data_IF_001287263613
#
_entry.id   IF_001287263613
#
_cell.length_a   1.000
_cell.length_b   1.000
_cell.length_c   1.000
_cell.angle_alpha   90.00
_cell.angle_beta   90.00
_cell.angle_gamma   90.00
#
_symmetry.space_group_name_H-M   'P 1'
#
loop_
_entity.id
_entity.type
_entity.pdbx_description
1 polymer ?
#
# COMPACT_ATOMS: atom_id res chain seq x y z
N UNK A 1 9.36 25.73 2.61
CA UNK A 1 9.27 24.13 1.75
C UNK A 1 8.77 24.28 0.60
N UNK A 2 7.60 23.96 0.62
CA UNK A 2 6.37 23.84 -0.11
C UNK A 2 6.34 25.13 -1.53
N UNK A 3 6.53 26.14 -0.46
CA UNK A 3 5.94 27.53 -1.36
C UNK A 3 7.19 27.76 -2.51
N UNK A 4 8.81 27.52 -2.01
CA UNK A 4 9.80 27.70 -2.13
C UNK A 4 10.13 27.17 -3.99
N UNK A 5 9.21 26.08 -4.04
CA UNK A 5 8.98 24.91 -5.34
C UNK A 5 7.71 25.79 -5.57
N UNK A 6 7.05 26.44 -5.21
CA UNK A 6 5.56 26.51 -6.50
C UNK A 6 5.01 26.03 -6.03
N UNK A 7 4.78 24.50 -5.45
CA UNK A 7 3.82 23.76 -5.21
C UNK A 7 2.47 24.70 -4.20
N UNK A 8 1.39 24.12 -5.07
CA UNK A 8 0.20 24.50 -3.69
C UNK A 8 0.00 23.20 -3.04
N UNK A 9 0.12 23.15 -2.12
CA UNK A 9 -0.47 22.18 -1.44
C UNK A 9 -0.11 22.97 -0.08
N UNK A 10 -1.23 22.84 0.96
CA UNK A 10 -1.75 23.41 2.54
C UNK A 10 -0.81 21.75 3.39
N UNK A 11 0.12 21.78 4.24
CA UNK A 11 1.08 20.94 4.62
C UNK A 11 0.47 20.34 5.88
N UNK A 12 -0.30 21.66 6.46
CA UNK A 12 -1.23 21.44 7.52
C UNK A 12 -2.79 20.69 7.39
N UNK A 13 -2.92 20.29 5.85
CA UNK A 13 -4.29 19.36 5.63
C UNK A 13 -3.85 18.06 5.44
N UNK A 14 -4.70 17.05 6.07
CA UNK A 14 -4.12 15.54 6.37
C UNK A 14 -4.75 15.28 4.49
N UNK A 15 -5.62 16.10 3.87
CA UNK A 15 -6.69 15.77 2.58
C UNK A 15 -5.55 16.31 1.74
N UNK A 16 -4.20 16.90 1.61
CA UNK A 16 -3.39 17.49 0.64
C UNK A 16 -2.07 16.94 0.86
N UNK A 17 -1.81 16.87 2.19
CA UNK A 17 -0.22 16.16 2.31
C UNK A 17 -0.63 14.62 3.31
N UNK A 18 -0.10 13.98 3.39
CA UNK A 18 -0.39 12.39 4.39
C UNK A 18 1.12 11.75 4.27
N UNK A 19 2.28 12.25 5.69
CA UNK A 19 2.77 11.30 5.44
C UNK A 19 2.90 9.51 6.11
N UNK A 20 3.72 8.65 5.80
CA UNK A 20 3.48 7.34 6.15
C UNK A 20 4.64 7.41 6.95
N UNK A 21 4.63 6.16 7.85
CA UNK A 21 5.58 6.05 8.69
C UNK A 21 7.18 5.41 7.93
N UNK A 22 8.11 6.07 8.34
CA UNK A 22 9.21 5.33 7.75
C UNK A 22 9.36 3.87 7.31
N UNK A 23 9.79 3.58 6.21
CA UNK A 23 9.99 2.42 5.66
C UNK A 23 11.34 1.80 6.13
N UNK A 24 11.61 1.42 7.52
CA UNK A 24 12.76 0.62 7.82
C UNK A 24 12.97 -0.89 7.46
N UNK A 25 13.38 -1.44 7.19
CA UNK A 25 13.21 -2.81 6.30
C UNK A 25 14.16 -3.47 7.47
N UNK A 26 14.52 -3.19 8.48
CA UNK A 26 14.82 -4.03 9.76
C UNK A 26 14.28 -3.85 10.93
N UNK A 27 13.28 -3.03 11.01
CA UNK A 27 12.03 -3.21 12.17
C UNK A 27 11.46 -4.62 12.22
N UNK A 28 11.49 -4.90 13.32
CA UNK A 28 10.93 -6.23 13.97
C UNK A 28 9.47 -5.80 13.70
N UNK A 29 8.41 -6.77 12.67
CA UNK A 29 6.88 -6.78 12.96
C UNK A 29 6.11 -7.88 13.41
N UNK A 30 5.13 -7.59 14.65
CA UNK A 30 4.41 -8.69 15.34
C UNK A 30 4.14 -9.01 13.54
N UNK A 31 3.92 -10.86 13.72
CA UNK A 31 3.08 -11.48 12.65
C UNK A 31 1.65 -11.13 12.51
N UNK A 32 0.78 -11.03 11.35
CA UNK A 32 -0.81 -11.00 11.64
C UNK A 32 -1.50 -12.58 11.49
N UNK A 33 -2.50 -12.83 11.98
CA UNK A 33 -3.40 -13.63 12.40
C UNK A 33 -4.81 -12.98 11.55
N UNK A 34 -5.42 -14.07 11.69
CA UNK A 34 -7.52 -13.62 11.55
C UNK A 34 -7.85 -12.95 12.11
N UNK A 35 -7.39 -13.35 13.59
CA UNK A 35 -7.97 -12.55 14.80
C UNK A 35 -7.18 -11.22 15.23
N UNK A 36 -6.46 -10.63 14.74
CA UNK A 36 -5.68 -9.48 14.12
C UNK A 36 -7.03 -8.26 13.62
N UNK A 37 -8.10 -8.76 12.97
CA UNK A 37 -9.33 -8.12 12.33
C UNK A 37 -10.01 -8.14 13.45
N UNK A 38 -10.72 -8.69 14.10
CA UNK A 38 -11.56 -8.25 15.24
C UNK A 38 -11.41 -7.17 16.06
N UNK A 39 -9.71 -7.59 16.24
CA UNK A 39 -8.93 -6.64 17.51
C UNK A 39 -9.32 -5.50 16.94
N UNK A 40 -8.96 -5.03 16.13
CA UNK A 40 -8.54 -3.96 15.28
C UNK A 40 -10.13 -3.24 15.08
N UNK A 41 -11.06 -3.71 15.30
CA UNK A 41 -12.14 -3.34 14.02
C UNK A 41 -12.43 -3.30 12.76
N UNK A 42 -11.25 -4.08 12.21
CA UNK A 42 -11.34 -4.29 10.74
C UNK A 42 -11.05 -5.00 9.93
N UNK A 43 -11.38 -5.19 8.26
CA UNK A 43 -11.50 -6.22 7.60
C UNK A 43 -10.79 -6.36 6.52
N UNK A 44 -10.30 -7.66 5.71
CA UNK A 44 -9.70 -7.65 4.79
C UNK A 44 -10.09 -6.53 3.44
N UNK A 45 -11.21 -6.52 3.65
CA UNK A 45 -11.55 -5.33 2.19
C UNK A 45 -10.76 -3.63 2.83
N UNK A 46 -10.58 -3.43 3.68
CA UNK A 46 -10.14 -1.84 4.17
C UNK A 46 -8.38 -1.91 3.65
N UNK A 47 -8.23 -2.69 3.36
CA UNK A 47 -7.15 -2.70 2.77
C UNK A 47 -6.89 -2.28 1.10
N UNK A 48 -6.13 -1.60 1.01
CA UNK A 48 -5.83 -1.03 -0.23
C UNK A 48 -5.49 -2.08 -1.58
N UNK A 49 -5.22 -3.56 -1.19
CA UNK A 49 -4.67 -3.97 -2.21
C UNK A 49 -5.73 -4.94 -2.19
N UNK A 50 -6.82 -4.79 -1.46
CA UNK A 50 -8.08 -5.64 -1.70
C UNK A 50 -8.56 -5.11 -3.24
N UNK A 51 -8.99 -4.05 -2.79
CA UNK A 51 -9.52 -3.38 -4.29
C UNK A 51 -8.92 -2.76 -5.12
N UNK A 52 -7.22 -2.37 -4.89
CA UNK A 52 -6.86 -1.37 -5.58
C UNK A 52 -5.65 -2.35 -6.60
N UNK A 53 -4.92 -1.53 -7.42
CA UNK A 53 -4.25 -2.46 -8.55
C UNK A 53 -2.93 -1.25 -9.02
N UNK A 54 -1.72 -1.23 -9.29
CA UNK A 54 -1.22 -0.78 -9.69
C UNK A 54 -0.59 -0.91 -10.76
N UNK A 55 -0.23 -0.03 -12.12
CA UNK A 55 0.01 -0.46 -13.22
C UNK A 55 1.80 -0.03 -13.19
N UNK A 56 2.87 -0.74 -13.42
CA UNK A 56 4.03 -0.87 -13.44
C UNK A 56 4.61 -0.80 -14.70
N UNK A 57 5.10 0.10 -15.15
CA UNK A 57 6.19 -0.33 -16.32
C UNK A 57 7.54 -0.17 -16.35
N UNK A 58 8.09 -1.27 -16.15
CA UNK A 58 10.05 -1.35 -15.45
C UNK A 58 10.40 -0.71 -16.72
N UNK A 59 11.35 -0.03 -16.72
CA UNK A 59 12.75 0.23 -17.58
C UNK A 59 13.35 -1.28 -18.06
N UNK A 60 13.21 -1.09 -19.38
CA UNK A 60 13.77 -2.63 -19.82
C UNK A 60 12.60 -3.16 -19.87
N UNK A 61 11.53 -3.26 -19.20
CA UNK A 61 10.92 -5.05 -19.55
C UNK A 61 9.95 -4.50 -20.63
N UNK A 62 9.48 -5.48 -20.73
CA UNK A 62 8.95 -5.76 -22.22
C UNK A 62 7.54 -5.09 -22.25
N UNK A 63 6.86 -5.39 -21.46
CA UNK A 63 5.67 -5.02 -20.88
C UNK A 63 5.09 -4.11 -19.65
N UNK A 64 4.29 -3.24 -19.65
CA UNK A 64 3.60 -3.23 -18.21
C UNK A 64 2.91 -4.50 -17.49
N UNK A 65 3.03 -4.29 -16.39
CA UNK A 65 2.59 -5.73 -15.35
C UNK A 65 1.88 -4.27 -14.41
N UNK A 66 0.51 -5.51 -13.75
CA UNK A 66 -0.13 -5.36 -12.95
C UNK A 66 0.12 -6.38 -11.67
N UNK A 67 0.44 -5.21 -10.42
CA UNK A 67 1.07 -5.35 -9.35
C UNK A 67 -0.15 -5.19 -8.05
N UNK A 68 -0.20 -5.91 -7.22
CA UNK A 68 -0.86 -5.92 -6.00
C UNK A 68 -0.80 -4.42 -5.15
N UNK A 69 0.41 -4.32 -4.64
CA UNK A 69 1.24 -3.63 -3.17
C UNK A 69 1.97 -2.34 -4.00
N UNK A 70 1.27 -1.18 -3.92
CA UNK A 70 2.30 0.05 -4.47
C UNK A 70 3.52 0.02 -3.64
N UNK A 71 4.01 -0.51 -2.54
CA UNK A 71 5.07 -0.53 -1.81
C UNK A 71 6.08 -1.64 -1.87
N UNK A 72 5.59 -2.33 -2.70
CA UNK A 72 6.77 -3.50 -3.32
C UNK A 72 6.71 -3.92 -4.89
N UNK A 73 6.38 -3.15 -6.03
CA UNK A 73 6.60 -2.84 -6.91
C UNK A 73 7.83 -3.56 -7.90
N UNK A 74 9.01 -4.56 -7.20
CA UNK A 74 9.48 -5.30 -7.47
C UNK A 74 9.37 -6.46 -7.36
N UNK A 75 8.83 -7.21 -6.13
CA UNK A 75 8.77 -8.04 -5.59
C UNK A 75 7.57 -9.21 -6.61
N UNK A 76 8.26 -10.10 -6.98
CA UNK A 76 7.45 -10.90 -8.23
C UNK A 76 6.20 -11.49 -7.25
N UNK A 77 6.42 -11.67 -5.78
CA UNK A 77 5.44 -12.95 -5.12
C UNK A 77 3.86 -11.36 -5.17
N UNK A 78 3.87 -10.32 -5.40
CA UNK A 78 2.75 -9.07 -5.55
C UNK A 78 2.47 -8.96 -7.05
N UNK A 79 3.05 -9.56 -8.27
CA UNK A 79 2.84 -9.47 -9.27
C UNK A 79 1.97 -10.40 -9.94
N UNK A 80 0.83 -9.39 -10.48
CA UNK A 80 -0.74 -10.45 -10.73
C UNK A 80 -0.78 -10.72 -12.34
N UNK A 81 -0.01 -10.36 -12.80
CA UNK A 81 0.16 -10.63 -14.24
C UNK A 81 0.09 -9.53 -15.34
N UNK A 82 -0.26 -9.85 -16.90
CA UNK A 82 0.35 -8.46 -17.73
C UNK A 82 -1.21 -7.74 -18.14
N UNK A 83 -2.50 -8.29 -17.80
CA UNK A 83 -3.72 -7.70 -17.94
C UNK A 83 -4.79 -7.83 -16.30
N UNK A 84 -5.34 -6.44 -16.84
CA UNK A 84 -6.44 -6.43 -15.21
C UNK A 84 -7.02 -8.21 -14.91
N UNK A 85 -7.79 -8.71 -16.18
CA UNK A 85 -8.10 -9.91 -16.10
C UNK A 85 -8.16 -10.86 -15.18
N UNK A 86 -6.15 -10.68 -15.33
CA UNK A 86 -5.20 -11.73 -14.48
C UNK A 86 -5.43 -11.40 -12.83
N UNK A 87 -5.25 -9.92 -13.30
CA UNK A 87 -5.36 -9.62 -11.44
C UNK A 87 -6.55 -9.65 -10.61
N UNK A 88 -7.29 -9.96 -11.61
CA UNK A 88 -8.96 -10.32 -10.37
C UNK A 88 -8.53 -11.75 -9.28
N UNK A 89 -7.62 -11.53 -8.60
CA UNK A 89 -7.41 -13.02 -8.07
C UNK A 89 -6.88 -12.34 -6.39
N UNK A 90 -7.08 -13.54 -5.98
CA UNK A 90 -6.75 -12.98 -4.02
C UNK A 90 -4.92 -12.74 -3.72
N UNK A 91 -5.10 -11.84 -2.60
CA UNK A 91 -3.57 -11.60 -2.90
C UNK A 91 -3.27 -11.96 -1.36
N UNK A 92 -1.82 -12.55 -1.07
CA UNK A 92 -1.84 -12.96 0.20
C UNK A 92 -0.62 -11.58 1.15
N UNK A 93 -1.61 -11.74 2.42
CA UNK A 93 -0.90 -10.14 3.07
C UNK A 93 0.23 -10.90 4.04
N UNK A 94 1.22 -11.05 3.57
CA UNK A 94 2.78 -12.13 3.82
C UNK A 94 3.99 -11.34 3.55
N UNK A 95 4.01 -9.92 3.35
CA UNK A 95 5.71 -8.99 3.84
C UNK A 95 5.26 -8.34 4.78
N UNK A 96 6.35 -7.99 5.46
CA UNK A 96 6.48 -7.38 7.15
C UNK A 96 5.69 -5.61 6.57
N UNK A 97 5.83 -5.63 5.48
CA UNK A 97 4.76 -4.03 5.15
C UNK A 97 3.52 -4.19 5.34
N UNK A 98 3.07 -5.48 5.12
CA UNK A 98 1.32 -6.04 5.07
C UNK A 98 0.92 -5.60 6.54
N UNK A 99 2.26 -6.31 7.53
CA UNK A 99 1.66 -5.85 9.15
C UNK A 99 1.46 -4.72 9.54
N UNK A 100 3.11 -4.32 9.03
CA UNK A 100 3.98 -2.77 9.77
C UNK A 100 2.95 -1.85 9.44
N UNK A 101 2.07 -1.26 8.03
CA UNK A 101 1.68 -0.12 7.41
C UNK A 101 0.39 -0.82 7.01
N UNK A 102 -0.11 -1.92 6.79
CA UNK A 102 -1.88 -1.88 6.47
C UNK A 102 -2.36 -2.25 7.68
N UNK A 103 -2.07 -3.32 8.44
CA UNK A 103 -2.93 -4.35 9.23
C UNK A 103 -2.83 -3.24 10.33
N UNK A 104 -1.61 -3.42 11.26
CA UNK A 104 -0.98 -2.79 12.30
C UNK A 104 -0.94 -1.40 12.31
N UNK A 105 -0.44 -0.63 11.54
CA UNK A 105 -0.12 0.58 10.98
C UNK A 105 -0.70 1.55 10.55
N UNK A 106 -2.29 1.49 9.88
CA UNK A 106 -3.21 1.98 9.10
C UNK A 106 -3.26 3.08 8.74
N UNK A 107 -1.85 2.90 7.76
CA UNK A 107 -1.78 3.28 6.46
C UNK A 107 -2.86 3.43 5.42
N UNK A 108 -3.22 4.65 5.67
CA UNK A 108 -4.42 4.99 4.37
C UNK A 108 -4.04 6.77 3.66
N UNK A 109 -4.36 6.08 2.27
CA UNK A 109 -4.29 7.49 1.27
C UNK A 109 -5.34 8.14 1.22
N UNK A 110 -6.72 7.98 1.78
CA UNK A 110 -8.05 8.18 1.97
C UNK A 110 -7.77 9.01 3.08
N UNK A 111 -8.21 10.69 2.97
CA UNK A 111 -8.78 11.26 4.26
C UNK A 111 -9.78 10.67 4.77
N UNK A 112 -9.64 10.05 5.83
CA UNK A 112 -10.42 10.03 7.08
C UNK A 112 -10.72 10.72 7.84
N UNK A 113 -11.60 11.91 7.33
CA UNK A 113 -12.46 13.06 8.40
C UNK A 113 -12.80 12.30 9.98
N UNK A 114 -12.10 12.52 10.55
CA UNK A 114 -11.85 12.30 11.91
C UNK A 114 -12.96 13.58 12.58
#
# INVERSE_FOLDING_TARGET
MFAEHGIQVDAESPAELVLFPEIDPRADVPEITTASWDVLGKSAGDVMCASSRMIVKRKGGERPVVVACTLLPYDQQFELGATLGKAKRSVHLNHPNCAKFCVLGGASCSARFI
#
